data_IF_215763489910
#
_entry.id   IF_215763489910
#
_cell.length_a   1.000
_cell.length_b   1.000
_cell.length_c   1.000
_cell.angle_alpha   90.00
_cell.angle_beta   90.00
_cell.angle_gamma   90.00
#
_symmetry.space_group_name_H-M   'P 1'
#
loop_
_entity.id
_entity.type
_entity.pdbx_description
1 polymer ?
#
# COMPACT_ATOMS: atom_id res chain seq x y z
N UNK A 1 -19.14 30.26 -14.81
CA UNK A 1 -17.27 30.83 -15.08
C UNK A 1 -16.89 30.28 -13.68
N UNK A 2 -17.44 29.15 -12.51
CA UNK A 2 -17.33 29.37 -11.10
C UNK A 2 -16.07 28.00 -10.78
N UNK A 3 -16.24 27.28 -11.59
CA UNK A 3 -15.83 25.64 -11.55
C UNK A 3 -14.06 26.02 -11.79
N UNK A 4 -13.52 27.22 -13.01
CA UNK A 4 -12.37 27.42 -13.47
C UNK A 4 -11.24 27.78 -12.17
N UNK A 5 -12.57 28.50 -11.50
CA UNK A 5 -11.85 29.09 -10.23
C UNK A 5 -11.40 28.34 -8.84
N UNK A 6 -12.66 27.85 -8.22
CA UNK A 6 -12.22 26.66 -7.73
C UNK A 6 -11.14 25.53 -7.64
N UNK A 7 -11.29 25.16 -8.94
CA UNK A 7 -9.63 24.16 -9.52
C UNK A 7 -8.46 25.20 -9.25
N UNK A 8 -8.16 26.26 -9.86
CA UNK A 8 -6.95 26.98 -9.67
C UNK A 8 -7.02 27.29 -8.36
N UNK A 9 -7.83 27.44 -7.18
CA UNK A 9 -8.11 27.77 -5.69
C UNK A 9 -7.23 26.22 -5.48
N UNK A 10 -7.46 25.17 -5.39
CA UNK A 10 -7.09 23.91 -5.07
C UNK A 10 -5.29 23.41 -5.39
N UNK A 11 -5.41 24.03 -6.83
CA UNK A 11 -4.19 23.72 -7.45
C UNK A 11 -2.77 24.65 -6.65
N UNK A 12 -3.47 26.35 -6.53
CA UNK A 12 -2.39 27.19 -5.37
C UNK A 12 -2.41 26.76 -4.15
N UNK A 13 -3.83 26.22 -3.41
CA UNK A 13 -3.39 25.57 -2.15
C UNK A 13 -2.24 24.26 -2.29
N UNK A 14 -2.40 23.64 -3.33
CA UNK A 14 -1.80 22.08 -2.78
C UNK A 14 -0.03 22.49 -3.33
N UNK A 15 0.22 23.78 -4.09
CA UNK A 15 1.88 23.71 -4.21
C UNK A 15 1.97 24.64 -2.91
N UNK A 16 1.08 25.65 -2.40
CA UNK A 16 1.44 26.24 -1.23
C UNK A 16 2.16 25.53 -0.10
N UNK A 17 1.05 24.19 0.22
CA UNK A 17 0.89 23.09 1.25
C UNK A 17 2.59 22.11 1.19
N UNK A 18 2.80 22.47 -0.75
CA UNK A 18 4.05 21.77 -0.70
C UNK A 18 5.53 22.05 -0.57
N UNK A 19 4.71 23.58 -0.99
CA UNK A 19 6.24 24.61 -0.72
C UNK A 19 6.35 24.83 1.05
N UNK A 20 5.36 25.20 1.52
CA UNK A 20 5.92 24.65 3.17
C UNK A 20 6.42 23.36 3.70
N UNK A 21 5.82 22.18 3.15
CA UNK A 21 6.92 20.85 3.34
C UNK A 21 7.99 20.82 2.76
N UNK A 22 8.68 22.22 1.65
CA UNK A 22 10.20 22.29 1.08
C UNK A 22 10.86 23.08 1.79
N UNK A 23 10.38 23.88 2.08
CA UNK A 23 11.11 25.16 3.00
C UNK A 23 11.05 24.84 4.39
N UNK A 24 12.20 24.59 4.64
CA UNK A 24 12.83 24.31 5.64
C UNK A 24 12.81 25.32 7.15
N UNK A 25 11.00 25.13 7.13
CA UNK A 25 10.17 26.01 8.68
C UNK A 25 10.53 24.61 9.68
N UNK A 26 11.70 24.23 10.62
CA UNK A 26 11.11 23.28 11.35
C UNK A 26 9.39 23.06 11.55
N UNK A 27 9.53 22.21 11.24
CA UNK A 27 8.28 21.22 11.26
C UNK A 27 8.28 21.17 13.06
N UNK A 28 6.86 20.96 13.96
CA UNK A 28 6.94 20.72 15.02
C UNK A 28 7.55 18.84 15.35
N UNK A 29 8.46 19.22 16.31
CA UNK A 29 8.85 17.97 16.23
C UNK A 29 7.88 16.53 16.07
N UNK A 30 6.89 16.70 16.94
CA UNK A 30 5.91 15.60 16.59
C UNK A 30 5.48 15.60 15.46
N UNK A 31 5.47 16.17 14.30
CA UNK A 31 4.91 16.00 13.32
C UNK A 31 6.26 15.39 12.23
N UNK A 32 7.29 15.92 12.48
CA UNK A 32 8.00 15.35 11.67
C UNK A 32 8.37 13.64 12.34
N UNK A 33 8.24 13.45 13.57
CA UNK A 33 8.38 12.27 14.30
C UNK A 33 7.08 11.58 13.49
N UNK A 34 5.92 12.08 13.18
CA UNK A 34 4.86 11.19 12.27
C UNK A 34 5.17 10.69 10.99
N UNK A 35 5.96 12.01 10.15
CA UNK A 35 6.24 12.09 8.99
C UNK A 35 7.65 11.16 8.62
N UNK A 36 8.20 11.12 9.50
CA UNK A 36 9.90 9.94 9.77
C UNK A 36 9.05 8.14 10.34
N UNK A 37 8.23 8.37 10.77
CA UNK A 37 7.27 7.06 10.86
C UNK A 37 6.23 6.43 9.87
N UNK A 38 5.90 7.52 9.04
CA UNK A 38 5.46 7.38 7.68
C UNK A 38 6.16 7.02 6.93
N UNK A 39 7.11 7.77 6.96
CA UNK A 39 8.52 7.41 5.89
C UNK A 39 8.81 6.02 5.94
N UNK A 40 8.99 5.52 6.94
CA UNK A 40 9.62 4.89 7.41
C UNK A 40 8.54 3.35 7.20
N UNK A 41 7.34 3.54 6.79
CA UNK A 41 6.51 3.02 6.61
C UNK A 41 5.91 2.66 5.43
N UNK A 42 6.14 3.61 4.79
CA UNK A 42 6.47 4.04 3.24
C UNK A 42 7.33 3.32 2.28
N UNK A 43 8.51 2.92 3.01
CA UNK A 43 9.77 2.86 2.03
C UNK A 43 9.99 1.26 1.82
N UNK A 44 11.68 0.89 1.73
CA UNK A 44 11.81 -0.35 1.88
C UNK A 44 11.42 -1.08 2.99
N UNK A 45 11.81 -0.42 4.07
CA UNK A 45 11.69 -0.84 5.37
C UNK A 45 10.18 -1.56 5.85
N UNK A 46 8.96 -0.98 4.62
CA UNK A 46 7.63 -1.47 4.39
C UNK A 46 7.22 -2.63 4.28
N UNK A 47 8.31 -3.41 3.09
CA UNK A 47 8.27 -4.57 2.40
C UNK A 47 8.68 -5.09 3.23
N UNK A 48 9.66 -5.19 3.69
CA UNK A 48 10.49 -6.36 5.07
C UNK A 48 9.75 -6.12 6.46
N UNK A 49 8.61 -4.90 6.54
CA UNK A 49 7.76 -5.36 7.69
C UNK A 49 6.79 -6.35 7.26
N UNK A 50 6.32 -6.21 5.93
CA UNK A 50 4.84 -6.65 5.69
C UNK A 50 5.00 -8.32 5.05
N UNK A 51 6.78 -8.37 4.78
CA UNK A 51 7.29 -9.53 4.55
C UNK A 51 7.39 -10.51 5.88
N UNK A 52 7.52 -9.76 7.08
CA UNK A 52 8.04 -10.32 8.71
C UNK A 52 6.59 -10.61 9.36
N UNK A 53 5.74 -9.76 9.01
CA UNK A 53 4.53 -8.97 10.24
C UNK A 53 3.55 -10.54 9.43
N UNK A 54 2.78 -11.23 10.72
CA UNK A 54 2.03 -12.55 10.21
C UNK A 54 0.85 -11.47 9.98
N UNK A 55 0.27 -12.27 8.96
CA UNK A 55 -0.66 -12.26 8.09
C UNK A 55 -2.15 -11.54 9.18
N UNK A 56 -2.57 -12.30 9.54
CA UNK A 56 -3.19 -12.14 10.73
C UNK A 56 -3.42 -10.40 11.81
N UNK A 57 -2.24 -10.69 11.99
CA UNK A 57 -1.48 -8.54 12.38
C UNK A 57 -1.94 -7.79 11.69
N UNK A 58 -1.72 -8.09 9.92
CA UNK A 58 -1.76 -7.27 9.12
C UNK A 58 -3.32 -7.19 8.58
N UNK A 59 -4.39 -8.07 8.82
CA UNK A 59 -5.88 -8.06 8.66
C UNK A 59 -6.31 -7.39 10.44
N UNK A 60 -5.99 -7.58 11.41
CA UNK A 60 -6.14 -6.93 12.86
C UNK A 60 -6.17 -5.55 12.55
N UNK A 61 -5.06 -5.19 11.71
CA UNK A 61 -4.98 -3.50 11.17
C UNK A 61 -5.99 -3.24 10.26
N UNK A 62 -6.01 -3.71 8.91
CA UNK A 62 -6.27 -3.46 7.78
C UNK A 62 -7.93 -3.92 7.18
N UNK A 63 -8.16 -5.04 8.18
CA UNK A 63 -9.39 -5.64 7.65
C UNK A 63 -9.91 -5.28 6.37
N UNK A 64 -10.66 -3.83 7.16
CA UNK A 64 -12.19 -3.71 5.88
C UNK A 64 -11.31 -2.14 4.79
N UNK A 65 -10.14 -1.45 5.40
CA UNK A 65 -9.19 -1.28 4.32
C UNK A 65 -8.66 -1.71 3.33
N UNK A 66 -9.66 -2.15 2.01
CA UNK A 66 -9.72 -2.45 0.74
C UNK A 66 -8.30 -2.00 0.11
N UNK A 67 -8.30 -0.76 -0.56
CA UNK A 67 -7.54 0.17 -0.95
C UNK A 67 -5.58 -0.55 -0.14
N UNK A 68 -5.93 -0.29 0.96
CA UNK A 68 -4.49 -0.75 1.75
C UNK A 68 -4.04 -2.08 1.81
N UNK A 69 -4.92 -3.10 1.70
CA UNK A 69 -4.87 -4.50 1.52
C UNK A 69 -4.53 -4.77 0.05
N UNK A 70 -4.95 -4.13 -1.14
CA UNK A 70 -4.43 -4.10 -2.67
C UNK A 70 -2.99 -3.65 -2.54
N UNK A 71 -3.15 -2.52 -1.66
CA UNK A 71 -1.43 -1.86 -1.65
C UNK A 71 -0.01 -3.03 -1.47
N UNK A 72 -0.49 -3.68 -0.22
CA UNK A 72 -0.14 -4.62 0.24
C UNK A 72 -0.03 -5.77 -0.30
N UNK A 73 -0.77 -6.16 -1.38
CA UNK A 73 -0.74 -7.55 -1.95
C UNK A 73 0.13 -7.52 -2.96
N UNK A 74 0.27 -5.94 -3.61
CA UNK A 74 1.05 -5.91 -5.01
C UNK A 74 2.66 -5.71 -4.12
N UNK A 75 2.54 -5.08 -3.22
CA UNK A 75 4.22 -4.69 -2.64
C UNK A 75 4.97 -6.20 -2.21
N UNK A 76 3.94 -7.06 -1.87
CA UNK A 76 4.59 -8.13 -1.40
C UNK A 76 4.80 -9.42 -2.67
N UNK A 77 4.19 -9.26 -4.09
CA UNK A 77 4.22 -9.53 -4.68
C UNK A 77 5.66 -8.92 -5.82
N UNK A 78 5.82 -8.32 -5.20
CA UNK A 78 6.98 -7.20 -6.12
C UNK A 78 8.10 -7.85 -5.10
N UNK A 79 8.04 -8.54 -4.02
CA UNK A 79 9.61 -8.97 -3.76
C UNK A 79 9.46 -10.60 -4.31
N UNK A 80 10.65 -10.70 -4.32
CA UNK A 80 11.62 -12.36 -5.47
C UNK A 80 10.36 -13.48 -3.99
N UNK A 81 10.85 -14.60 -5.26
CA UNK A 81 9.86 -15.72 -5.38
C UNK A 81 10.20 -16.75 -4.21
N UNK A 82 9.73 -16.08 -2.74
CA UNK A 82 9.39 -16.97 -1.66
C UNK A 82 8.16 -17.39 -1.90
N UNK A 83 7.70 -19.00 -1.26
CA UNK A 83 6.62 -19.34 -1.34
C UNK A 83 5.89 -18.98 -0.27
N UNK A 84 6.54 -18.58 0.69
CA UNK A 84 5.73 -18.19 2.44
C UNK A 84 5.29 -16.35 1.97
N UNK A 85 6.02 -15.65 1.14
CA UNK A 85 5.49 -14.35 1.15
C UNK A 85 4.37 -13.80 -0.39
N UNK A 86 4.48 -15.37 -1.27
CA UNK A 86 3.17 -15.36 -2.09
C UNK A 86 2.44 -15.89 -1.50
N UNK A 87 2.40 -17.01 -0.40
CA UNK A 87 0.99 -17.48 0.32
C UNK A 87 0.30 -16.13 0.83
N UNK A 88 1.32 -15.49 1.30
CA UNK A 88 0.39 -14.68 2.58
C UNK A 88 0.06 -13.67 1.62
N UNK A 89 1.06 -13.19 0.59
CA UNK A 89 0.10 -12.04 -0.85
C UNK A 89 -1.73 -12.46 -1.31
N UNK A 90 -1.24 -14.04 -1.31
CA UNK A 90 -2.57 -15.00 -2.06
C UNK A 90 -4.10 -14.43 -0.65
N UNK A 91 -3.64 -14.89 0.57
CA UNK A 91 -4.24 -14.63 1.44
C UNK A 91 -5.21 -13.23 1.28
N UNK A 92 -4.15 -12.14 1.48
CA UNK A 92 -4.84 -10.62 1.45
C UNK A 92 -5.50 -10.22 0.06
N UNK A 93 -5.13 -11.41 -0.73
CA UNK A 93 -6.29 -10.96 -2.26
C UNK A 93 -7.71 -11.86 -2.04
N UNK A 94 -7.12 -12.59 -1.74
CA UNK A 94 -8.50 -13.79 -0.71
C UNK A 94 -9.68 -12.87 0.30
N UNK A 95 -8.79 -12.37 1.02
CA UNK A 95 -9.49 -10.94 1.88
C UNK A 95 -10.54 -9.80 1.39
N UNK A 96 -9.63 -9.74 0.18
CA UNK A 96 -10.02 -8.40 -0.59
C UNK A 96 -11.25 -8.72 -1.45
N UNK A 97 -11.62 -9.93 -1.97
CA UNK A 97 -12.40 -10.45 -2.75
C UNK A 97 -13.62 -10.69 -1.96
N UNK A 98 -13.45 -11.26 -0.71
CA UNK A 98 -14.33 -11.14 0.30
C UNK A 98 -14.70 -9.89 0.62
N UNK A 99 -14.22 -8.94 1.24
CA UNK A 99 -14.84 -7.64 1.58
C UNK A 99 -15.16 -6.07 0.41
N UNK A 100 -14.54 -6.58 -0.76
CA UNK A 100 -14.60 -5.76 -2.02
C UNK A 100 -15.82 -6.12 -2.66
N UNK A 101 -17.27 -5.16 -3.33
CA UNK A 101 -17.92 -5.34 -4.16
C UNK A 101 -17.78 -5.39 -5.81
N UNK A 102 -16.16 -4.65 -5.68
CA UNK A 102 -16.07 -4.47 -7.06
C UNK A 102 -15.14 -5.46 -7.60
N UNK A 103 -15.10 -5.85 -8.81
CA UNK A 103 -14.16 -6.55 -9.58
C UNK A 103 -12.97 -6.08 -9.47
N UNK A 104 -11.99 -6.98 -9.68
CA UNK A 104 -10.55 -6.51 -10.41
C UNK A 104 -9.80 -7.88 -11.61
N UNK A 105 -9.65 -7.51 -12.83
CA UNK A 105 -9.04 -8.28 -13.45
C UNK A 105 -7.48 -8.28 -13.24
N UNK A 106 -7.13 -7.38 -12.24
CA UNK A 106 -5.78 -7.19 -11.77
C UNK A 106 -5.18 -8.17 -10.55
N UNK A 107 -6.48 -8.22 -9.95
CA UNK A 107 -6.38 -9.41 -8.33
C UNK A 107 -6.67 -10.76 -8.92
N UNK A 108 -7.21 -10.71 -10.11
CA UNK A 108 -7.51 -12.49 -10.76
C UNK A 108 -6.10 -12.77 -11.37
N UNK A 109 -5.82 -11.62 -12.07
CA UNK A 109 -4.34 -12.36 -12.78
C UNK A 109 -2.95 -12.30 -11.51
N UNK A 110 -3.01 -11.30 -10.58
CA UNK A 110 -2.04 -12.07 -9.93
C UNK A 110 -2.45 -13.52 -8.67
N UNK A 111 -3.50 -13.26 -8.66
CA UNK A 111 -3.59 -15.19 -8.10
C UNK A 111 -3.18 -15.91 -9.10
N UNK A 112 -3.50 -15.73 -10.50
CA UNK A 112 -2.74 -16.61 -11.18
C UNK A 112 -1.35 -17.05 -11.65
N UNK A 113 -0.74 -15.37 -11.03
CA UNK A 113 0.37 -15.93 -11.14
C UNK A 113 1.31 -16.20 -10.12
N UNK A 114 0.33 -15.84 -8.75
CA UNK A 114 1.10 -16.86 -7.39
C UNK A 114 0.74 -17.97 -7.46
N UNK A 115 -0.27 -18.53 -8.40
CA UNK A 115 -0.21 -20.10 -8.16
C UNK A 115 0.89 -20.95 -9.10
N UNK A 116 0.94 -20.39 -10.13
CA UNK A 116 2.22 -20.51 -11.49
C UNK A 116 3.83 -20.19 -10.66
N UNK A 117 3.78 -19.03 -10.17
CA UNK A 117 4.84 -19.00 -9.54
C UNK A 117 5.46 -20.45 -8.18
N UNK A 118 4.30 -20.22 -7.32
CA UNK A 118 4.61 -21.80 -6.24
C UNK A 118 4.80 -23.07 -7.12
N UNK A 119 3.48 -23.12 -8.03
CA UNK A 119 4.21 -24.76 -8.77
C UNK A 119 5.47 -24.68 -9.34
N UNK A 120 6.34 -23.83 -9.53
CA UNK A 120 7.17 -23.49 -10.53
C UNK A 120 8.23 -23.83 -8.93
N UNK A 121 7.92 -23.42 -8.24
CA UNK A 121 9.16 -23.50 -6.92
C UNK A 121 9.05 -24.58 -6.13
N UNK A 122 7.77 -25.48 -6.52
CA UNK A 122 7.76 -26.69 -5.75
C UNK A 122 8.19 -28.21 -6.67
N UNK A 123 7.90 -27.85 -8.48
CA UNK A 123 8.42 -29.07 -8.95
C UNK A 123 9.83 -29.01 -8.86
#
# INVERSE_FOLDING_TARGET
MIEKDYLKKQIDLFFEELTALLAKKPFKEEKLKHLEGYAEKYTRHTLTYFMNTPVEAIFLEYENDVNTLEIISELLLQTENEIGVLQKAAKIIGRVDIVSKDFSFRRKENKERIAQEIIKMLG
#
